data_IF_019869041761
#
_entry.id   IF_019869041761
#
_cell.length_a   1.000
_cell.length_b   1.000
_cell.length_c   1.000
_cell.angle_alpha   90.00
_cell.angle_beta   90.00
_cell.angle_gamma   90.00
#
_symmetry.space_group_name_H-M   'P 1'
#
loop_
_entity.id
_entity.type
_entity.pdbx_description
1 polymer ?
#
# COMPACT_ATOMS: atom_id res chain seq x y z
N UNK A 1 0.69 -25.15 0.38
CA UNK A 1 0.34 -24.32 1.89
C UNK A 1 -0.93 -24.16 1.26
N UNK A 2 -1.97 -24.28 2.52
CA UNK A 2 -2.97 -23.80 2.61
C UNK A 2 -3.85 -22.34 2.61
N UNK A 3 -4.94 -21.96 2.38
CA UNK A 3 -5.46 -20.85 2.64
C UNK A 3 -5.02 -20.37 3.84
N UNK A 4 -5.63 -20.91 4.69
CA UNK A 4 -5.54 -21.52 6.13
C UNK A 4 -3.98 -20.55 6.93
N UNK A 5 -3.02 -21.47 6.08
CA UNK A 5 -2.08 -21.01 6.43
C UNK A 5 -1.36 -19.88 5.93
N UNK A 6 -1.83 -19.32 4.85
CA UNK A 6 -1.56 -17.79 3.92
C UNK A 6 -2.16 -16.97 4.93
N UNK A 7 -3.58 -17.22 5.47
CA UNK A 7 -3.88 -16.15 6.20
C UNK A 7 -3.08 -15.85 7.37
N UNK A 8 -2.50 -16.91 7.96
CA UNK A 8 -1.95 -17.10 9.92
C UNK A 8 -0.90 -16.17 9.17
N UNK A 9 -0.11 -16.77 8.24
CA UNK A 9 1.10 -16.18 7.98
C UNK A 9 0.88 -14.28 7.31
N UNK A 10 -0.04 -14.28 7.02
CA UNK A 10 -0.15 -12.81 6.54
C UNK A 10 -0.60 -12.27 7.77
N UNK A 11 -1.12 -12.88 8.80
CA UNK A 11 -1.49 -11.98 10.13
C UNK A 11 -0.31 -11.54 11.35
N UNK A 12 0.64 -12.76 10.97
CA UNK A 12 1.83 -13.04 11.91
C UNK A 12 2.44 -11.81 11.43
N UNK A 13 2.84 -11.25 10.45
CA UNK A 13 3.45 -10.66 9.41
C UNK A 13 2.92 -9.49 9.95
N UNK A 14 1.95 -9.00 10.01
CA UNK A 14 0.94 -7.27 9.98
C UNK A 14 1.65 -7.47 11.74
N UNK A 15 1.65 -8.18 12.87
CA UNK A 15 0.87 -8.46 14.05
C UNK A 15 2.79 -7.99 14.10
N UNK A 16 3.82 -8.64 13.60
CA UNK A 16 4.89 -8.24 13.71
C UNK A 16 5.53 -6.83 13.33
N UNK A 17 4.98 -6.22 12.31
CA UNK A 17 5.16 -4.91 11.95
C UNK A 17 4.90 -3.97 12.35
N UNK A 18 3.57 -4.09 13.12
CA UNK A 18 2.84 -2.78 13.84
C UNK A 18 3.32 -2.24 14.62
N UNK A 19 4.77 -3.29 15.79
CA UNK A 19 4.99 -1.88 16.20
C UNK A 19 6.10 -0.68 15.65
N UNK A 20 6.76 -1.29 14.58
CA UNK A 20 7.33 -0.39 13.45
C UNK A 20 6.16 1.03 12.85
N UNK A 21 5.03 0.40 12.77
CA UNK A 21 3.76 0.72 12.55
C UNK A 21 3.60 2.19 13.68
N UNK A 22 3.37 1.52 14.82
CA UNK A 22 3.32 2.25 15.82
C UNK A 22 4.30 3.34 16.16
N UNK A 23 5.60 3.08 15.88
CA UNK A 23 7.10 4.10 15.95
C UNK A 23 6.64 5.56 14.97
N UNK A 24 6.71 4.93 13.69
CA UNK A 24 6.10 5.66 12.92
C UNK A 24 4.93 6.37 12.80
N UNK A 25 3.87 6.38 13.21
CA UNK A 25 2.63 6.78 13.47
C UNK A 25 1.69 6.59 14.49
N UNK A 26 2.21 6.96 15.65
CA UNK A 26 1.65 6.28 17.07
C UNK A 26 -0.15 6.69 17.13
N UNK A 27 -0.70 7.38 16.68
CA UNK A 27 -1.88 7.81 16.55
C UNK A 27 -3.03 6.81 15.55
N UNK A 28 -2.25 6.33 14.22
CA UNK A 28 -3.14 5.88 13.20
C UNK A 28 -2.60 4.49 12.78
N UNK A 29 -1.18 4.44 12.97
CA UNK A 29 -0.40 2.95 13.12
C UNK A 29 0.09 2.86 11.82
N UNK A 30 -0.45 1.72 11.25
CA UNK A 30 -0.48 1.71 9.21
C UNK A 30 -1.61 2.40 8.54
N UNK A 31 -0.42 3.20 7.62
CA UNK A 31 -0.91 3.27 5.99
C UNK A 31 -1.79 2.59 5.60
N UNK A 32 -2.77 2.32 5.04
CA UNK A 32 -3.71 1.57 4.47
C UNK A 32 -3.86 1.87 3.13
N UNK A 33 -2.94 1.14 1.66
CA UNK A 33 -3.26 2.01 0.57
C UNK A 33 -4.41 1.34 0.43
N UNK A 34 -5.37 1.45 0.09
CA UNK A 34 -6.55 1.17 -0.57
C UNK A 34 -7.44 1.40 -1.66
N UNK A 35 -8.30 0.53 -2.95
CA UNK A 35 -8.54 0.91 -4.27
C UNK A 35 -9.50 0.76 -4.80
N UNK A 36 -10.44 0.04 -3.66
CA UNK A 36 -11.44 -0.50 -3.67
C UNK A 36 -11.35 -1.94 -4.77
N UNK A 37 -10.57 -2.58 -5.18
CA UNK A 37 -10.57 -3.90 -5.86
C UNK A 37 -9.76 -4.98 -4.86
N UNK A 38 -9.73 -5.64 -5.13
CA UNK A 38 -10.07 -6.77 -4.17
C UNK A 38 -9.08 -7.22 -3.41
N UNK A 39 -7.51 -7.05 -4.03
CA UNK A 39 -6.71 -7.31 -2.99
C UNK A 39 -6.66 -6.18 -2.33
N UNK A 40 -7.13 -4.99 -2.17
CA UNK A 40 -6.80 -4.18 -1.13
C UNK A 40 -8.16 -4.30 -0.16
N UNK A 41 -9.36 -5.30 -0.60
CA UNK A 41 -10.59 -5.71 0.59
C UNK A 41 -9.83 -6.61 1.27
N UNK A 42 -9.22 -7.95 0.72
CA UNK A 42 -9.00 -9.02 1.60
C UNK A 42 -7.91 -8.35 2.34
N UNK A 43 -6.66 -7.38 2.22
CA UNK A 43 -5.52 -6.84 2.57
C UNK A 43 -6.35 -6.02 3.94
N UNK A 44 -7.31 -5.17 3.53
CA UNK A 44 -8.44 -4.71 4.78
C UNK A 44 -9.06 -5.56 5.95
N UNK A 45 -9.32 -6.85 5.55
CA UNK A 45 -9.97 -7.58 6.75
C UNK A 45 -8.54 -8.13 6.96
N UNK A 46 -7.66 -8.41 6.27
CA UNK A 46 -6.37 -9.41 6.95
C UNK A 46 -5.87 -8.11 8.54
N UNK A 47 -6.33 -6.99 8.10
CA UNK A 47 -5.42 -5.93 9.08
C UNK A 47 -6.60 -5.81 10.31
N UNK A 48 -7.91 -6.03 9.55
CA UNK A 48 -9.21 -6.18 10.91
C UNK A 48 -8.96 -7.63 12.06
N UNK A 49 -8.97 -8.58 10.86
CA UNK A 49 -8.74 -9.52 11.46
C UNK A 49 -7.27 -9.93 12.54
N UNK A 50 -6.16 -9.15 12.32
CA UNK A 50 -5.27 -9.17 13.14
C UNK A 50 -5.17 -8.59 14.00
N UNK A 51 -6.16 -7.56 14.39
CA UNK A 51 -6.48 -6.56 15.07
C UNK A 51 -5.63 -5.27 15.24
N UNK A 52 -4.17 -5.05 14.55
CA UNK A 52 -3.45 -4.31 14.36
C UNK A 52 -4.15 -3.13 13.94
N UNK A 53 -3.72 -1.91 14.81
CA UNK A 53 -3.83 0.03 14.52
C UNK A 53 -3.86 0.52 13.32
N UNK A 54 -4.77 0.67 12.07
CA UNK A 54 -4.33 1.28 10.78
C UNK A 54 -5.61 1.93 10.61
N UNK A 55 -4.80 3.04 9.76
CA UNK A 55 -5.62 4.12 8.74
C UNK A 55 -5.90 3.34 7.82
N UNK A 56 -6.79 3.41 6.51
CA UNK A 56 -6.97 2.90 5.35
C UNK A 56 -7.28 4.37 4.72
N UNK A 57 -6.71 4.60 3.63
CA UNK A 57 -6.90 5.85 2.47
C UNK A 57 -6.91 5.26 1.06
N UNK A 58 -7.83 5.92 0.38
CA UNK A 58 -8.08 5.56 -0.75
C UNK A 58 -8.29 6.94 -1.77
N UNK A 59 -6.64 7.42 -2.33
CA UNK A 59 -6.32 8.11 -3.27
C UNK A 59 -7.19 8.33 -4.39
N UNK A 60 -8.19 9.41 -4.82
CA UNK A 60 -8.68 9.57 -5.27
C UNK A 60 -7.89 9.88 -6.94
N UNK A 61 -7.95 9.70 -8.18
CA UNK A 61 -7.59 10.09 -9.50
C UNK A 61 -8.20 11.21 -10.30
N UNK A 62 -9.41 11.36 -10.03
CA UNK A 62 -10.61 12.06 -10.97
C UNK A 62 -10.90 11.38 -12.08
N UNK A 63 -10.36 10.26 -12.48
CA UNK A 63 -10.99 9.16 -12.98
C UNK A 63 -11.70 7.96 -12.67
N UNK A 64 -11.51 8.28 -11.75
CA UNK A 64 -12.59 6.68 -11.06
C UNK A 64 -13.47 6.64 -10.99
N UNK A 65 -13.95 5.12 -11.22
CA UNK A 65 -15.24 4.97 -11.68
C UNK A 65 -16.21 5.02 -10.51
N UNK A 66 -17.49 6.13 -10.67
CA UNK A 66 -18.57 6.10 -9.72
C UNK A 66 -18.82 5.18 -9.12
N UNK A 67 -18.97 3.91 -9.08
CA UNK A 67 -19.60 2.71 -8.99
C UNK A 67 -18.51 2.33 -7.67
N UNK A 68 -17.33 2.40 -7.87
CA UNK A 68 -15.97 2.22 -7.03
C UNK A 68 -16.46 2.79 -6.24
N UNK A 69 -16.33 4.66 -6.39
CA UNK A 69 -16.42 5.30 -4.86
C UNK A 69 -17.61 5.15 -4.07
N UNK A 70 -18.82 4.69 -4.68
CA UNK A 70 -20.45 4.54 -4.33
C UNK A 70 -19.81 3.46 -3.19
N UNK A 71 -19.61 2.44 -3.85
CA UNK A 71 -19.01 1.10 -3.33
C UNK A 71 -17.94 1.13 -1.71
N UNK A 72 -17.25 2.50 -1.98
CA UNK A 72 -16.15 2.28 -0.66
C UNK A 72 -17.10 3.26 0.06
N UNK A 73 -17.81 4.64 -0.20
CA UNK A 73 -18.51 5.16 0.77
C UNK A 73 -19.45 4.34 1.72
N UNK A 74 -20.27 3.41 0.77
CA UNK A 74 -21.38 2.47 1.65
C UNK A 74 -20.69 1.75 2.72
N UNK A 75 -19.91 0.60 1.51
CA UNK A 75 -19.45 -0.31 2.54
C UNK A 75 -18.27 -0.13 3.54
N UNK A 76 -17.53 0.75 3.29
CA UNK A 76 -15.86 1.04 3.74
C UNK A 76 -16.11 2.67 4.55
N UNK A 77 -17.12 2.76 5.08
CA UNK A 77 -16.88 4.16 5.30
C UNK A 77 -15.80 5.38 6.32
N UNK A 78 -15.04 4.11 6.43
CA UNK A 78 -13.71 4.44 7.54
C UNK A 78 -12.95 4.51 7.14
N UNK A 79 -12.89 4.26 5.59
CA UNK A 79 -12.25 4.56 4.75
C UNK A 79 -12.12 6.05 4.29
N UNK A 80 -10.73 7.01 4.41
CA UNK A 80 -10.88 8.42 4.02
C UNK A 80 -10.27 8.19 2.52
N UNK A 81 -11.37 8.91 1.85
CA UNK A 81 -11.18 9.44 0.31
C UNK A 81 -10.47 10.44 0.45
N UNK A 82 -9.11 10.41 0.03
CA UNK A 82 -8.17 11.75 -0.45
C UNK A 82 -8.23 12.13 -1.67
N UNK A 83 -8.62 13.35 -1.40
CA UNK A 83 -9.00 14.18 -3.52
C UNK A 83 -7.61 14.72 -3.54
N UNK A 84 -7.38 14.66 -5.19
CA UNK A 84 -5.96 15.03 -5.25
C UNK A 84 -6.23 16.38 -5.67
N UNK A 85 -5.28 17.45 -5.77
CA UNK A 85 -5.21 18.88 -5.56
C UNK A 85 -5.41 19.42 -6.95
N UNK A 86 -5.14 19.01 -7.94
CA UNK A 86 -5.40 18.98 -9.37
C UNK A 86 -6.20 17.89 -9.96
N UNK A 87 -7.02 18.02 -11.08
CA UNK A 87 -7.73 16.51 -11.46
C UNK A 87 -6.57 16.03 -12.93
N UNK A 88 -6.93 14.72 -13.23
CA UNK A 88 -5.55 14.39 -14.26
C UNK A 88 -5.74 15.27 -15.39
N UNK A 89 -6.63 15.79 -15.77
CA UNK A 89 -6.97 16.47 -17.04
C UNK A 89 -5.72 17.50 -17.13
N UNK A 90 -5.99 18.69 -15.93
CA UNK A 90 -5.33 19.73 -15.75
C UNK A 90 -4.09 19.25 -15.37
N UNK A 91 -3.68 18.35 -14.54
CA UNK A 91 -2.05 17.81 -14.76
C UNK A 91 -1.29 17.56 -16.17
N UNK A 92 -2.32 17.26 -16.87
CA UNK A 92 -1.79 16.59 -18.30
C UNK A 92 -1.75 17.73 -19.24
N UNK A 93 -2.73 18.99 -19.37
CA UNK A 93 -2.49 19.81 -19.69
C UNK A 93 -1.30 20.92 -19.44
N UNK A 94 -1.18 20.86 -17.98
CA UNK A 94 0.19 21.24 -17.68
C UNK A 94 1.67 20.52 -17.37
N UNK A 95 1.26 19.38 -17.80
CA UNK A 95 2.88 18.44 -17.70
C UNK A 95 2.83 18.11 -19.74
N UNK A 96 1.86 19.00 -20.86
CA UNK A 96 1.88 18.78 -21.99
C UNK A 96 1.50 17.37 -22.75
N UNK A 97 1.41 16.29 -21.72
CA UNK A 97 1.27 14.91 -22.21
C UNK A 97 0.35 14.65 -21.59
N UNK A 98 -0.53 13.49 -22.14
CA UNK A 98 -1.22 12.22 -21.82
C UNK A 98 -0.18 10.87 -20.32
N UNK A 99 -0.69 10.65 -19.38
CA UNK A 99 -0.38 9.70 -19.10
C UNK A 99 -0.14 8.26 -19.86
N UNK A 100 1.11 7.63 -19.95
CA UNK A 100 1.14 6.35 -21.19
C UNK A 100 1.63 5.27 -19.82
N UNK A 101 1.59 3.93 -20.71
CA UNK A 101 2.29 2.80 -20.32
C UNK A 101 3.28 3.00 -19.54
N UNK A 102 4.25 3.81 -20.77
CA UNK A 102 5.36 4.01 -20.27
C UNK A 102 5.99 5.46 -19.18
N UNK A 103 4.87 6.02 -19.67
CA UNK A 103 5.09 7.42 -18.48
C UNK A 103 4.13 7.53 -17.70
N UNK A 104 4.28 7.04 -16.55
CA UNK A 104 2.81 6.83 -15.44
C UNK A 104 3.09 7.54 -14.15
N UNK A 105 3.09 8.78 -14.99
CA UNK A 105 3.46 10.23 -14.03
C UNK A 105 2.30 10.16 -13.09
N UNK A 106 1.29 10.08 -13.23
CA UNK A 106 0.09 9.71 -12.82
C UNK A 106 -0.37 8.54 -11.17
N UNK A 107 0.35 7.68 -11.34
CA UNK A 107 1.13 6.85 -10.57
C UNK A 107 1.63 7.49 -9.37
N UNK A 108 3.17 8.39 -10.02
CA UNK A 108 3.45 9.51 -8.86
C UNK A 108 3.03 10.28 -8.54
N UNK A 109 2.05 11.08 -9.18
CA UNK A 109 1.45 12.58 -8.68
C UNK A 109 0.51 11.78 -7.58
N UNK A 110 -0.52 10.80 -8.29
CA UNK A 110 -2.10 10.95 -7.47
C UNK A 110 -1.90 9.40 -5.94
N UNK A 111 -0.97 8.31 -6.45
CA UNK A 111 -0.69 6.95 -5.35
C UNK A 111 0.45 7.35 -4.71
N UNK A 112 1.88 7.30 -5.23
CA UNK A 112 3.35 7.10 -4.92
C UNK A 112 3.54 7.95 -3.82
N UNK A 113 2.58 9.17 -3.69
CA UNK A 113 3.42 10.39 -2.90
C UNK A 113 2.73 9.87 -1.40
N UNK A 114 1.98 9.67 -1.55
CA UNK A 114 0.94 9.56 -0.28
C UNK A 114 1.24 8.19 0.46
N UNK A 115 1.22 8.05 1.99
CA UNK A 115 1.59 7.68 2.79
C UNK A 115 3.24 7.76 3.55
N UNK A 116 3.78 9.05 2.86
CA UNK A 116 5.30 9.21 3.17
C UNK A 116 5.39 9.40 4.53
N UNK A 117 6.50 8.93 4.96
CA UNK A 117 6.79 8.79 6.67
C UNK A 117 6.22 7.55 7.30
N UNK A 118 5.42 6.96 6.97
CA UNK A 118 4.39 5.74 7.24
C UNK A 118 5.05 4.41 6.85
N UNK A 119 4.74 3.36 7.66
CA UNK A 119 4.64 2.01 7.24
C UNK A 119 3.31 1.46 6.37
N UNK A 120 3.62 1.53 5.37
CA UNK A 120 2.36 1.58 4.29
C UNK A 120 1.93 -0.16 3.99
N UNK A 121 0.53 -0.34 4.58
CA UNK A 121 0.22 -1.11 4.03
C UNK A 121 0.19 -1.55 1.96
N UNK A 122 0.49 -2.15 1.06
CA UNK A 122 -0.08 -2.53 0.21
C UNK A 122 -0.32 -4.03 -0.60
N UNK A 123 -1.81 -3.96 -1.28
CA UNK A 123 -2.20 -5.24 -1.69
C UNK A 123 -1.70 -5.53 -3.00
N UNK A 124 -0.18 -6.33 -3.07
CA UNK A 124 0.11 -6.29 -4.71
C UNK A 124 0.53 -7.99 -4.28
N UNK A 125 0.41 -8.97 -5.55
CA UNK A 125 0.89 -10.10 -5.45
C UNK A 125 2.15 -10.45 -6.59
N UNK A 126 2.66 -11.44 -6.31
CA UNK A 126 3.86 -11.51 -7.37
C UNK A 126 3.46 -12.41 -9.02
N UNK A 127 3.17 -12.93 -9.02
CA UNK A 127 1.96 -13.50 -10.07
C UNK A 127 1.57 -11.84 -11.02
N UNK A 128 1.14 -10.92 -10.44
CA UNK A 128 1.14 -9.26 -11.21
C UNK A 128 1.47 -9.31 -12.56
N UNK A 129 3.05 -9.34 -11.53
CA UNK A 129 4.13 -9.12 -13.09
C UNK A 129 5.50 -9.73 -12.55
N UNK A 130 6.47 -9.87 -13.97
CA UNK A 130 7.79 -10.04 -13.32
C UNK A 130 8.42 -8.61 -12.65
N UNK A 131 7.96 -7.56 -12.83
CA UNK A 131 8.76 -6.43 -11.94
C UNK A 131 8.26 -7.05 -10.67
N UNK A 132 7.16 -7.50 -9.95
CA UNK A 132 6.39 -7.83 -8.57
C UNK A 132 7.05 -9.23 -8.20
N UNK A 133 6.86 -10.08 -8.89
CA UNK A 133 7.91 -10.85 -8.44
C UNK A 133 9.25 -11.51 -7.82
N UNK A 134 9.54 -10.42 -7.94
CA UNK A 134 11.21 -9.91 -7.36
C UNK A 134 11.01 -8.97 -6.23
N UNK A 135 10.01 -8.43 -5.80
CA UNK A 135 9.33 -8.19 -4.14
C UNK A 135 9.71 -8.61 -3.58
N UNK A 136 9.93 -8.21 -2.18
CA UNK A 136 9.90 -8.80 -0.48
C UNK A 136 8.55 -8.45 -0.26
N UNK A 137 8.21 -9.46 1.27
CA UNK A 137 7.30 -9.03 1.91
C UNK A 137 7.33 -7.35 2.71
N UNK A 138 8.35 -7.09 2.55
CA UNK A 138 8.54 -5.93 3.60
C UNK A 138 9.89 -5.28 2.64
N UNK A 139 9.91 -4.19 2.73
CA UNK A 139 10.60 -3.00 1.59
C UNK A 139 10.75 -2.03 2.16
N UNK A 140 11.98 -1.45 2.37
CA UNK A 140 12.24 -0.05 1.97
C UNK A 140 13.08 0.96 1.16
N UNK A 141 12.13 1.76 0.56
CA UNK A 141 12.29 2.78 -0.27
C UNK A 141 12.42 1.81 -1.53
N UNK A 142 13.82 1.92 -2.36
CA UNK A 142 14.20 0.72 -3.91
C UNK A 142 14.76 -0.28 -3.28
N UNK A 143 14.84 -0.08 -1.50
CA UNK A 143 16.15 -1.46 -1.45
C UNK A 143 14.96 -2.68 -0.81
N UNK A 144 15.25 -3.65 -1.23
CA UNK A 144 14.68 -5.26 -0.93
C UNK A 144 15.67 -5.13 0.30
N UNK A 145 14.74 -5.75 1.25
CA UNK A 145 15.07 -6.03 2.68
C UNK A 145 15.09 -7.16 2.95
N UNK A 146 16.38 -7.87 3.10
CA UNK A 146 16.06 -9.51 3.33
C UNK A 146 16.44 -9.58 4.35
N UNK A 147 16.51 -9.33 5.49
CA UNK A 147 16.82 -9.72 6.78
C UNK A 147 15.59 -9.94 7.91
N UNK A 148 16.23 -11.02 9.13
CA UNK A 148 14.64 -10.66 10.28
C UNK A 148 14.62 -9.47 10.28
N UNK A 149 13.14 -9.72 10.61
CA UNK A 149 12.62 -8.43 11.31
C UNK A 149 12.79 -7.84 13.01
N UNK A 150 13.67 -8.74 13.44
CA UNK A 150 13.90 -8.26 14.38
C UNK A 150 15.42 -6.80 14.39
N UNK A 151 16.14 -7.09 12.59
CA UNK A 151 17.39 -6.36 13.05
C UNK A 151 16.56 -4.67 12.02
N UNK A 152 15.14 -5.12 12.40
CA UNK A 152 14.36 -3.82 11.73
C UNK A 152 14.84 -2.23 12.78
N UNK A 153 14.74 -2.53 13.55
CA UNK A 153 14.53 -1.96 14.89
C UNK A 153 16.73 -1.15 14.98
N UNK A 154 17.74 -2.26 14.36
CA UNK A 154 18.61 -1.26 14.15
C UNK A 154 18.83 -0.48 13.12
N UNK A 155 18.41 -0.36 11.94
CA UNK A 155 18.70 0.21 11.25
C UNK A 155 17.33 1.32 10.82
N UNK A 156 17.39 2.12 11.86
CA UNK A 156 16.15 3.66 12.20
C UNK A 156 16.84 4.66 10.96
N UNK A 157 18.30 4.55 10.91
CA UNK A 157 18.60 5.73 10.20
C UNK A 157 19.08 5.48 8.59
N UNK A 158 18.62 4.07 7.86
CA UNK A 158 18.02 3.78 6.70
C UNK A 158 17.06 3.73 5.61
N UNK A 159 16.23 4.54 6.44
CA UNK A 159 14.88 5.58 5.66
C UNK A 159 15.46 5.67 4.20
N UNK A 160 14.92 4.42 3.31
CA UNK A 160 15.85 4.90 2.03
C UNK A 160 14.29 5.72 0.94
N UNK A 161 15.08 6.44 0.63
CA UNK A 161 13.90 7.45 -0.62
C UNK A 161 12.86 6.58 -1.22
N UNK A 162 12.21 6.54 -0.98
CA UNK A 162 10.93 6.20 -2.30
C UNK A 162 11.48 7.28 -3.84
N UNK A 163 11.01 6.61 -4.88
CA UNK A 163 11.55 6.91 -6.05
C UNK A 163 11.60 8.12 -6.43
N UNK A 164 10.43 8.80 -5.46
CA UNK A 164 9.99 10.60 -5.97
C UNK A 164 10.33 11.14 -4.52
N UNK A 165 11.61 10.67 -3.78
CA UNK A 165 12.35 11.48 -2.32
C UNK A 165 11.25 11.41 -1.32
N UNK A 166 10.65 10.46 -0.61
CA UNK A 166 9.55 10.14 0.28
C UNK A 166 10.09 8.64 0.69
N UNK A 167 10.18 9.00 1.92
CA UNK A 167 10.54 7.61 2.98
C UNK A 167 9.19 7.45 3.34
N UNK A 168 9.12 6.03 3.00
CA UNK A 168 8.25 4.99 3.35
C UNK A 168 9.13 3.53 3.73
N UNK A 169 8.23 2.92 4.38
CA UNK A 169 8.41 1.01 4.36
C UNK A 169 6.65 0.22 4.06
N UNK A 170 7.40 -0.50 3.03
CA UNK A 170 6.18 -1.24 2.40
C UNK A 170 6.16 -2.40 2.78
N UNK A 171 4.77 -2.51 3.34
CA UNK A 171 4.61 -4.48 4.08
C UNK A 171 3.51 -4.68 2.78
N UNK A 172 3.62 -6.24 2.26
CA UNK A 172 2.59 -6.77 1.80
C UNK A 172 2.61 -7.85 1.95
N UNK A 173 1.76 -8.48 2.88
CA UNK A 173 0.81 -9.26 3.54
C UNK A 173 0.58 -10.49 2.69
N UNK A 174 0.16 -10.32 1.33
CA UNK A 174 -0.67 -10.77 0.70
C UNK A 174 0.38 -11.00 -0.88
N UNK A 175 1.25 -10.89 -0.69
CA UNK A 175 2.74 -10.61 -1.70
C UNK A 175 2.99 -12.38 -2.44
N UNK A 176 2.48 -13.45 -1.69
CA UNK A 176 2.44 -14.95 -2.00
C UNK A 176 1.31 -15.58 -2.54
N UNK A 177 -0.23 -14.59 -2.02
CA UNK A 177 -1.00 -14.90 -3.05
C UNK A 177 -1.53 -15.43 -4.26
N UNK A 178 -1.89 -16.05 -4.32
CA UNK A 178 -2.56 -16.08 -6.15
C UNK A 178 -3.76 -15.68 -6.44
N UNK A 179 -4.33 -15.53 -7.66
CA UNK A 179 -5.24 -14.93 -7.81
C UNK A 179 -6.29 -15.40 -7.49
N UNK A 180 -6.70 -16.72 -7.22
CA UNK A 180 -7.66 -17.48 -6.66
C UNK A 180 -7.80 -17.50 -5.34
N UNK A 181 -7.09 -17.07 -4.62
CA UNK A 181 -6.84 -16.61 -2.85
C UNK A 181 -7.28 -15.45 -2.62
N UNK A 182 -7.51 -15.09 -3.28
CA UNK A 182 -7.90 -13.34 -3.26
C UNK A 182 -9.53 -12.90 -3.79
#
# INVERSE_FOLDING_TARGET
MSLQDKIYNSIVLLLRSERMAREYDPENGFYLAFSGGKDSLVLYHLARMAGVKFKAHMNLTSIDPPDVIRFVKQRYPSVELIKPKMSIYDMALKKHILPTRFMRWCCAEYKEMSGAGKVTLIGIRKGESAKRSKRNEVETGNRKFSGNFDQFSEHRETMVTCVNGKDKILVSPILNWTEGEV
#
